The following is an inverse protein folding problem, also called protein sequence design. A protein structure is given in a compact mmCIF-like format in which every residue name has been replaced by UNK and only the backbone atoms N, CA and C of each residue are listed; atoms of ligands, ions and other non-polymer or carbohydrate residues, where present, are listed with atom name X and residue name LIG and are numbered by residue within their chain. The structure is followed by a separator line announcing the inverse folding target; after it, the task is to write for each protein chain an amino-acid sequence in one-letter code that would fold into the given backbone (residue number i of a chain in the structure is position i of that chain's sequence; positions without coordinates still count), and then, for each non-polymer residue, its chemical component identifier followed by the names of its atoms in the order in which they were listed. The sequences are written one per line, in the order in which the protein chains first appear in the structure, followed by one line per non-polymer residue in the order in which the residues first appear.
data_IF_280465259595
#
_entry.id   IF_280465259595
#
_cell.length_a   1.000
_cell.length_b   1.000
_cell.length_c   1.000
_cell.angle_alpha   90.00
_cell.angle_beta   90.00
_cell.angle_gamma   90.00
#
_symmetry.space_group_name_H-M   'P 1'
#
loop_
_entity.id
_entity.type
_entity.pdbx_description
1 polymer ?
#
# COMPACT_ATOMS: atom_id res chain seq x y z
N UNK A 1 -17.34 -33.78 27.46
CA UNK A 1 -16.35 -33.53 28.66
C UNK A 1 -15.75 -32.70 28.52
N UNK A 2 -15.60 -32.22 29.74
CA UNK A 2 -14.91 -30.67 29.96
C UNK A 2 -13.79 -31.22 30.83
N UNK A 3 -12.91 -30.53 30.09
CA UNK A 3 -11.27 -30.75 31.33
C UNK A 3 -10.51 -29.16 30.93
N UNK A 4 -10.85 -28.64 32.63
CA UNK A 4 -9.77 -27.24 32.82
C UNK A 4 -8.41 -28.03 33.53
N UNK A 5 -7.49 -27.42 33.53
CA UNK A 5 -7.02 -25.51 33.80
C UNK A 5 -5.40 -25.63 33.30
N UNK A 6 -5.09 -23.86 32.60
CA UNK A 6 -3.94 -23.74 32.81
C UNK A 6 -2.71 -23.84 32.88
N UNK A 7 -1.58 -23.24 32.32
CA UNK A 7 -0.62 -22.56 33.07
C UNK A 7 0.27 -21.99 31.85
N UNK A 8 0.15 -20.18 32.52
CA UNK A 8 0.70 -19.39 31.67
C UNK A 8 0.62 -18.63 30.91
N UNK A 9 -0.38 -17.20 30.91
CA UNK A 9 0.66 -16.08 30.75
C UNK A 9 0.74 -15.55 29.12
N UNK A 10 0.15 -16.02 28.36
CA UNK A 10 -0.32 -15.09 26.78
C UNK A 10 -1.19 -14.99 26.27
N UNK A 11 -1.89 -13.74 26.40
CA UNK A 11 -2.99 -13.44 25.22
C UNK A 11 -2.69 -12.87 23.89
N UNK A 12 -3.25 -14.66 23.43
CA UNK A 12 -3.34 -14.52 21.87
C UNK A 12 -4.31 -13.82 21.45
N UNK A 13 -5.06 -12.51 20.53
CA UNK A 13 -6.22 -11.98 20.41
C UNK A 13 -6.76 -13.51 19.48
N UNK A 14 -8.22 -13.62 19.80
CA UNK A 14 -8.79 -14.54 19.60
C UNK A 14 -9.16 -14.88 18.48
N UNK A 15 -10.30 -16.05 17.88
CA UNK A 15 -10.11 -16.28 16.17
C UNK A 15 -10.80 -15.34 15.17
N UNK A 16 -10.47 -15.00 14.25
CA UNK A 16 -11.06 -14.58 13.07
C UNK A 16 -12.27 -14.55 12.88
N UNK A 17 -13.14 -13.22 13.28
CA UNK A 17 -14.24 -13.20 13.17
C UNK A 17 -14.77 -13.72 11.46
N UNK A 18 -15.67 -14.77 11.23
CA UNK A 18 -16.20 -15.55 9.93
C UNK A 18 -16.71 -13.63 9.01
N UNK A 19 -17.57 -12.87 10.01
CA UNK A 19 -18.43 -12.27 9.58
C UNK A 19 -17.41 -11.32 8.29
N UNK A 20 -16.17 -11.01 9.17
CA UNK A 20 -15.55 -9.77 8.66
C UNK A 20 -14.92 -10.82 7.15
N UNK A 21 -14.21 -11.98 7.14
CA UNK A 21 -14.35 -12.63 5.86
C UNK A 21 -15.04 -12.83 4.80
N UNK A 22 -16.53 -12.97 5.30
CA UNK A 22 -17.75 -12.54 4.28
C UNK A 22 -18.18 -11.61 3.74
N UNK A 23 -17.88 -10.50 4.46
CA UNK A 23 -17.59 -8.89 4.05
C UNK A 23 -16.88 -8.66 2.74
N UNK A 24 -15.33 -9.13 3.11
CA UNK A 24 -14.60 -8.86 2.19
C UNK A 24 -14.45 -9.70 0.93
N UNK A 25 -15.18 -10.79 0.78
CA UNK A 25 -15.68 -11.32 -0.50
C UNK A 25 -16.55 -10.78 -0.33
N UNK A 26 -17.67 -9.90 -0.40
CA UNK A 26 -18.70 -9.29 -1.01
C UNK A 26 -18.09 -7.97 -1.49
N UNK A 27 -17.38 -7.14 -0.74
CA UNK A 27 -16.58 -6.65 -1.68
C UNK A 27 -15.31 -6.61 -2.50
N UNK A 28 -15.50 -7.91 -3.12
CA UNK A 28 -13.79 -7.91 -3.70
C UNK A 28 -14.76 -7.65 -5.62
N UNK A 29 -13.72 -6.97 -6.20
CA UNK A 29 -14.19 -6.90 -7.49
C UNK A 29 -14.64 -8.49 -8.12
N UNK A 30 -15.38 -8.77 -8.87
CA UNK A 30 -16.12 -9.92 -9.95
C UNK A 30 -14.78 -10.98 -10.58
N UNK A 31 -13.94 -11.68 -9.94
CA UNK A 31 -12.94 -12.12 -10.44
C UNK A 31 -12.83 -12.42 -12.02
N UNK A 32 -13.73 -12.56 -12.94
CA UNK A 32 -13.76 -12.85 -14.26
C UNK A 32 -13.73 -11.59 -15.27
N UNK A 33 -13.93 -10.90 -14.62
CA UNK A 33 -14.22 -9.54 -15.26
C UNK A 33 -13.08 -8.20 -14.83
N UNK A 34 -12.49 -8.26 -13.66
CA UNK A 34 -11.33 -7.12 -12.85
C UNK A 34 -10.58 -7.09 -14.94
N UNK A 35 -9.89 -5.50 -14.63
CA UNK A 35 -8.87 -5.48 -15.13
C UNK A 35 -8.06 -4.94 -14.72
N UNK A 36 -6.75 -5.77 -14.59
CA UNK A 36 -5.41 -5.19 -13.57
C UNK A 36 -4.65 -3.92 -14.34
N UNK A 37 -4.15 -2.82 -14.03
CA UNK A 37 -3.55 -1.94 -14.50
C UNK A 37 -2.39 -1.85 -14.03
N UNK A 38 -1.38 -1.76 -13.82
CA UNK A 38 0.22 -1.01 -13.45
C UNK A 38 0.52 0.10 -13.66
N UNK A 39 0.69 0.91 -12.41
CA UNK A 39 0.88 2.21 -12.03
C UNK A 39 2.45 2.79 -12.66
N UNK A 40 3.32 1.53 -12.76
CA UNK A 40 4.61 2.08 -12.92
C UNK A 40 4.93 2.17 -14.40
N UNK A 41 5.43 3.05 -15.09
CA UNK A 41 5.59 3.08 -16.66
C UNK A 41 4.17 3.84 -17.32
N UNK A 42 3.38 3.10 -17.02
CA UNK A 42 1.91 4.02 -17.81
C UNK A 42 1.33 4.86 -17.30
N UNK A 43 1.40 4.97 -16.16
CA UNK A 43 0.42 6.64 -15.53
C UNK A 43 1.53 7.65 -14.56
N UNK A 44 2.46 6.90 -14.05
CA UNK A 44 3.99 7.34 -13.16
C UNK A 44 5.49 6.79 -13.47
N UNK A 45 6.41 7.42 -13.53
CA UNK A 45 7.54 6.79 -13.11
C UNK A 45 8.12 6.56 -11.90
N UNK A 46 7.25 5.93 -10.77
CA UNK A 46 7.74 5.93 -9.29
C UNK A 46 8.71 5.22 -9.25
N UNK A 47 9.41 5.64 -7.92
CA UNK A 47 10.67 5.49 -6.91
C UNK A 47 10.33 4.82 -6.09
N UNK A 48 10.83 3.70 -5.12
CA UNK A 48 10.36 3.52 -3.83
C UNK A 48 10.93 4.18 -2.85
N UNK A 49 12.11 4.94 -3.26
CA UNK A 49 12.84 5.96 -2.35
C UNK A 49 12.40 7.02 -2.02
N UNK A 50 11.59 8.04 -3.42
CA UNK A 50 11.36 9.38 -3.70
C UNK A 50 10.20 9.70 -2.34
N UNK A 51 8.94 8.68 -2.44
CA UNK A 51 7.86 9.03 -0.92
C UNK A 51 8.15 8.49 0.10
N UNK A 52 9.05 7.60 0.73
CA UNK A 52 9.95 7.34 2.09
C UNK A 52 10.89 8.56 2.38
N UNK A 53 11.44 8.94 1.72
CA UNK A 53 12.36 10.25 1.24
C UNK A 53 11.40 11.21 1.89
N UNK A 54 9.95 11.75 1.01
CA UNK A 54 9.53 12.90 1.73
C UNK A 54 8.31 12.76 2.62
N UNK A 55 8.29 11.51 3.01
CA UNK A 55 7.79 11.24 4.08
C UNK A 55 8.54 11.86 5.55
N UNK A 56 9.57 11.06 5.66
CA UNK A 56 10.61 11.12 6.57
C UNK A 56 11.62 12.76 6.67
N UNK A 57 11.16 13.77 5.46
CA UNK A 57 11.93 15.46 5.08
C UNK A 57 10.91 15.99 5.49
N UNK A 58 9.45 15.98 5.84
CA UNK A 58 8.43 16.38 6.38
C UNK A 58 8.27 16.42 8.31
N UNK A 59 9.34 15.50 8.63
CA UNK A 59 8.99 15.23 9.80
C UNK A 59 9.20 16.59 11.11
N UNK A 60 7.94 16.56 12.24
CA UNK A 60 8.31 17.41 13.11
C UNK A 60 9.36 17.83 14.07
N UNK A 61 10.02 16.55 13.97
CA UNK A 61 11.30 17.12 15.53
C UNK A 61 11.96 16.93 15.00
N UNK A 62 12.86 18.19 15.36
CA UNK A 62 14.29 18.07 14.88
C UNK A 62 15.55 17.44 14.40
N UNK A 63 15.54 16.22 15.88
CA UNK A 63 16.54 15.27 15.83
C UNK A 63 16.52 14.57 14.97
N UNK A 64 15.25 14.00 15.46
CA UNK A 64 14.43 12.62 14.31
C UNK A 64 14.80 12.79 12.94
N UNK A 65 14.68 14.26 12.60
CA UNK A 65 14.84 14.78 10.66
C UNK A 65 16.81 14.22 10.71
N UNK A 66 17.57 14.56 11.48
CA UNK A 66 18.84 13.91 11.28
C UNK A 66 19.32 12.78 11.33
N UNK A 67 18.77 11.96 12.53
CA UNK A 67 18.67 10.43 12.48
C UNK A 67 17.94 9.94 10.90
N UNK A 68 16.83 10.13 10.71
CA UNK A 68 16.21 9.55 9.47
C UNK A 68 16.94 10.17 8.14
N UNK A 69 17.35 11.20 8.49
CA UNK A 69 18.06 11.77 6.96
C UNK A 69 19.33 10.72 6.76
N UNK A 70 20.20 10.52 7.86
CA UNK A 70 21.02 9.68 7.80
C UNK A 70 20.89 8.73 7.51
N UNK A 71 19.48 7.55 8.02
CA UNK A 71 19.39 6.41 7.63
C UNK A 71 19.10 6.49 5.88
N UNK A 72 18.05 7.83 5.35
CA UNK A 72 18.07 7.46 4.22
C UNK A 72 18.76 7.25 3.50
N UNK A 73 20.07 8.45 3.58
CA UNK A 73 21.08 8.46 2.85
C UNK A 73 21.84 7.26 2.70
N UNK A 74 22.16 6.57 4.12
CA UNK A 74 22.58 5.48 4.33
C UNK A 74 22.13 4.41 3.31
N UNK A 75 20.70 4.40 3.20
CA UNK A 75 20.31 3.41 2.46
C UNK A 75 20.20 3.36 0.63
N UNK A 76 19.97 4.73 0.41
CA UNK A 76 20.37 5.25 -1.05
C UNK A 76 21.66 4.71 -1.17
N UNK A 77 22.58 4.86 -0.38
CA UNK A 77 24.17 3.97 -0.36
C UNK A 77 24.25 2.43 -1.08
N UNK A 78 23.56 2.05 0.21
CA UNK A 78 23.62 0.66 0.52
C UNK A 78 22.77 -0.30 -0.71
N UNK A 79 22.17 0.74 -1.33
CA UNK A 79 20.40 0.19 -2.53
C UNK A 79 21.16 -0.78 -3.15
N UNK A 80 22.26 -0.50 -4.17
CA UNK A 80 23.08 -1.82 -5.22
C UNK A 80 22.98 -2.70 -4.45
N UNK A 81 23.81 -2.86 -3.39
CA UNK A 81 24.11 -3.82 -2.88
C UNK A 81 22.87 -4.86 -2.09
N UNK A 82 21.98 -4.07 -1.44
CA UNK A 82 21.00 -4.48 -1.40
C UNK A 82 20.08 -5.32 -2.31
N UNK A 83 19.89 -4.44 -3.35
CA UNK A 83 18.57 -4.94 -4.38
C UNK A 83 19.31 -6.12 -4.95
N UNK A 84 21.15 -6.31 -4.64
CA UNK A 84 21.72 -7.29 -5.86
C UNK A 84 21.52 -8.74 -4.79
N UNK A 85 21.30 -8.32 -3.30
CA UNK A 85 21.19 -9.51 -2.42
C UNK A 85 19.52 -10.13 -2.36
N UNK A 86 18.87 -9.67 -2.46
CA UNK A 86 17.20 -9.68 -2.39
C UNK A 86 16.45 -8.71 -2.21
N UNK A 87 15.13 -8.22 -3.12
CA UNK A 87 14.94 -6.93 -4.01
C UNK A 87 13.56 -7.23 -2.85
N UNK A 88 13.15 -7.98 -2.44
CA UNK A 88 11.96 -8.12 -1.43
C UNK A 88 12.46 -7.30 -0.07
N UNK A 89 13.26 -8.21 0.62
CA UNK A 89 13.92 -7.66 2.01
C UNK A 89 14.41 -6.19 1.90
N UNK A 90 14.84 -5.43 0.51
CA UNK A 90 15.58 -4.59 0.25
C UNK A 90 14.17 -3.41 0.41
N UNK A 91 13.07 -3.86 -0.19
CA UNK A 91 11.57 -3.18 -0.08
C UNK A 91 11.28 -2.82 1.69
N UNK A 92 11.59 -3.86 2.04
CA UNK A 92 10.87 -3.89 3.98
C UNK A 92 11.74 -3.02 4.33
N UNK A 93 12.93 -3.06 4.41
CA UNK A 93 14.69 -2.03 4.65
C UNK A 93 14.07 -1.04 4.57
N UNK A 94 13.31 -0.22 3.46
CA UNK A 94 13.19 1.09 3.37
C UNK A 94 12.10 1.53 4.01
N UNK A 95 11.03 0.75 3.81
CA UNK A 95 9.40 0.93 4.69
C UNK A 95 9.92 1.41 6.35
N UNK A 96 10.51 0.07 6.53
CA UNK A 96 11.12 0.32 8.35
C UNK A 96 11.51 1.65 9.02
N UNK A 97 12.27 2.29 7.75
CA UNK A 97 12.15 3.76 8.19
C UNK A 97 10.74 5.03 8.85
N UNK A 98 10.05 4.16 8.28
CA UNK A 98 8.70 5.25 8.70
C UNK A 98 8.32 4.54 10.11
N UNK A 99 8.94 3.46 10.63
CA UNK A 99 8.76 2.80 12.29
C UNK A 99 8.41 4.21 13.09
N UNK A 100 6.38 3.75 13.71
CA UNK A 100 6.87 5.26 14.99
C UNK A 100 6.41 6.72 14.05
N UNK A 101 6.12 6.33 12.52
CA UNK A 101 5.38 7.54 12.34
C UNK A 101 3.79 7.26 12.78
N UNK A 102 2.87 7.99 12.91
CA UNK A 102 0.95 7.81 12.84
C UNK A 102 0.78 7.55 11.67
N UNK A 103 0.01 6.71 11.63
CA UNK A 103 -1.18 6.35 10.18
C UNK A 103 -2.07 7.62 9.70
N UNK A 104 -2.25 9.04 10.37
CA UNK A 104 -2.96 9.85 10.43
C UNK A 104 -2.00 10.78 9.48
N UNK A 105 -0.67 10.82 9.82
CA UNK A 105 0.43 11.49 9.55
C UNK A 105 0.65 10.93 7.89
N UNK A 106 0.89 9.72 7.75
CA UNK A 106 1.04 9.65 6.46
C UNK A 106 -0.04 9.32 5.72
N UNK A 107 -1.48 9.77 6.34
CA UNK A 107 -2.32 9.95 5.25
C UNK A 107 -1.93 11.35 4.45
N UNK A 108 -1.95 12.33 6.02
CA UNK A 108 -1.99 13.68 5.29
C UNK A 108 -0.74 14.11 4.32
N UNK A 109 0.60 13.74 4.62
CA UNK A 109 1.62 13.50 4.32
C UNK A 109 1.62 12.65 2.43
N UNK A 110 0.71 11.90 2.51
CA UNK A 110 0.12 11.05 1.18
C UNK A 110 -0.26 11.51 0.54
N UNK A 111 -1.41 12.05 0.69
CA UNK A 111 -2.26 13.16 -0.06
C UNK A 111 -1.79 14.67 -0.55
N UNK A 112 -0.83 15.07 0.67
CA UNK A 112 0.63 16.55 0.26
C UNK A 112 1.29 15.46 -1.30
N UNK A 113 1.64 14.75 -0.85
CA UNK A 113 2.53 14.05 -2.10
C UNK A 113 1.81 13.70 -3.35
N UNK A 114 0.78 13.10 -3.20
CA UNK A 114 0.17 13.25 -4.37
C UNK A 114 -0.22 14.71 -5.14
N UNK A 115 -0.97 15.56 -4.53
CA UNK A 115 -1.00 16.82 -4.74
C UNK A 115 0.61 17.38 -5.68
N UNK A 116 1.04 17.44 -4.84
CA UNK A 116 2.43 18.54 -5.33
C UNK A 116 3.52 17.78 -6.00
N UNK A 117 3.21 16.11 -5.86
CA UNK A 117 4.42 15.53 -6.54
C UNK A 117 4.09 14.34 -7.74
N UNK A 118 3.34 13.86 -7.46
CA UNK A 118 2.72 13.21 -8.44
C UNK A 118 1.84 13.13 -9.13
N UNK A 119 0.55 14.16 -8.64
CA UNK A 119 -0.26 14.32 -10.10
C UNK A 119 0.27 15.72 -11.34
N UNK A 120 1.16 16.29 -10.77
CA UNK A 120 1.77 17.00 -12.28
C UNK A 120 2.35 16.25 -13.13
N UNK A 121 2.96 15.06 -12.34
CA UNK A 121 3.76 14.33 -13.62
C UNK A 121 3.05 12.96 -13.90
N UNK A 122 1.48 12.82 -13.73
CA UNK A 122 1.36 11.66 -14.27
C UNK A 122 1.19 11.98 -15.56
N UNK A 123 1.51 10.68 -16.88
CA UNK A 123 1.48 10.85 -18.09
C UNK A 123 -0.11 11.00 -18.72
N UNK A 124 -0.35 11.99 -19.55
CA UNK A 124 -1.41 11.86 -19.95
C UNK A 124 -2.18 11.04 -21.11
N UNK A 125 -1.28 10.23 -21.77
CA UNK A 125 -1.41 8.80 -22.81
C UNK A 125 -2.01 7.80 -21.99
N UNK A 126 -1.58 7.49 -20.43
CA UNK A 126 -2.17 6.32 -19.61
C UNK A 126 -3.51 6.51 -19.20
N UNK A 127 -3.53 7.86 -18.59
CA UNK A 127 -4.45 8.24 -18.26
C UNK A 127 -5.74 9.08 -18.86
N UNK A 128 -5.75 9.36 -20.00
CA UNK A 128 -6.78 8.81 -21.09
C UNK A 128 -7.56 7.19 -21.18
N UNK A 129 -6.17 6.53 -21.88
CA UNK A 129 -6.93 5.17 -21.43
C UNK A 129 -7.46 4.34 -20.35
N UNK A 130 -6.79 4.71 -19.48
CA UNK A 130 -7.35 3.95 -17.90
C UNK A 130 -8.79 4.69 -18.10
N UNK A 131 -9.11 6.07 -17.99
CA UNK A 131 -10.42 6.81 -17.90
C UNK A 131 -11.28 6.16 -18.99
N UNK A 132 -10.77 5.86 -20.26
CA UNK A 132 -12.17 5.21 -21.21
C UNK A 132 -12.32 3.61 -20.95
N UNK A 133 -11.75 2.87 -19.89
CA UNK A 133 -11.80 2.02 -19.22
C UNK A 133 -13.02 1.57 -18.27
N UNK A 134 -12.59 2.70 -17.22
CA UNK A 134 -13.39 3.38 -16.08
C UNK A 134 -14.78 4.01 -16.68
N UNK A 135 -15.33 4.89 -17.75
CA UNK A 135 -16.10 4.95 -18.32
C UNK A 135 -16.69 4.35 -19.02
N UNK A 136 -16.03 3.18 -19.69
CA UNK A 136 -16.88 1.95 -20.30
C UNK A 136 -17.45 0.80 -18.72
N UNK A 137 -17.93 1.38 -17.77
CA UNK A 137 -17.87 0.96 -16.91
C UNK A 137 -16.73 -0.69 -16.25
N UNK A 138 -15.80 -0.37 -16.74
CA UNK A 138 -15.01 -1.54 -16.73
C UNK A 138 -14.36 -1.66 -15.10
N UNK A 139 -14.36 -2.94 -14.57
CA UNK A 139 -13.58 -2.79 -13.07
C UNK A 139 -11.74 -2.86 -12.95
N UNK A 140 -11.24 -1.78 -12.66
CA UNK A 140 -10.40 -1.42 -12.77
C UNK A 140 -9.56 -1.94 -11.46
N UNK A 141 -8.78 -2.41 -11.69
CA UNK A 141 -7.69 -2.52 -10.29
C UNK A 141 -6.47 -2.17 -10.60
N UNK A 142 -5.78 -0.67 -9.72
CA UNK A 142 -4.60 -0.45 -9.90
C UNK A 142 -3.46 -0.83 -8.95
N UNK A 143 -2.47 -1.81 -9.59
CA UNK A 143 -1.42 -2.22 -9.21
C UNK A 143 -0.31 -1.50 -9.35
N UNK A 144 0.54 -1.40 -7.86
CA UNK A 144 1.75 -0.69 -7.35
C UNK A 144 2.63 -0.85 -6.13
N UNK A 145 3.86 -0.42 -6.65
CA UNK A 145 4.58 -0.98 -5.80
C UNK A 145 4.63 0.36 -4.30
N UNK A 146 4.05 1.05 -4.95
CA UNK A 146 3.86 2.48 -4.38
C UNK A 146 2.70 2.08 -2.55
N UNK A 147 3.04 3.25 -1.44
CA UNK A 147 2.46 2.44 -0.50
C UNK A 147 0.95 3.40 -0.47
N UNK A 148 -0.30 2.20 0.49
CA UNK A 148 -1.84 2.74 -0.09
C UNK A 148 -1.85 4.14 0.62
N UNK A 149 -1.02 4.56 1.54
CA UNK A 149 -1.25 6.26 1.84
C UNK A 149 -1.05 7.15 0.61
N UNK A 150 -0.44 7.01 -0.61
CA UNK A 150 -0.11 7.63 -1.74
C UNK A 150 -1.41 7.25 -2.89
N UNK A 151 -1.25 6.03 -3.12
CA UNK A 151 -2.34 5.19 -3.71
C UNK A 151 -3.34 5.28 -3.72
N UNK A 152 -4.30 5.81 -2.58
CA UNK A 152 -5.65 6.01 -2.34
C UNK A 152 -5.88 7.31 -3.14
N UNK A 153 -5.28 8.54 -2.44
CA UNK A 153 -5.13 9.73 -3.55
C UNK A 153 -5.51 9.67 -4.75
N UNK A 154 -4.12 8.86 -5.67
CA UNK A 154 -4.24 8.34 -6.94
C UNK A 154 -5.60 7.50 -7.56
N UNK A 155 -5.83 7.02 -6.57
CA UNK A 155 -7.02 5.91 -6.97
C UNK A 155 -8.23 7.10 -6.84
N UNK A 156 -8.62 7.86 -6.13
CA UNK A 156 -9.86 8.87 -5.82
C UNK A 156 -9.88 9.52 -7.27
N UNK A 157 -8.45 10.31 -7.57
CA UNK A 157 -8.34 11.46 -8.41
C UNK A 157 -8.46 10.67 -9.66
N UNK A 158 -8.58 9.43 -10.23
CA UNK A 158 -8.70 8.66 -11.46
C UNK A 158 -10.08 7.84 -11.34
N UNK A 159 -10.48 7.85 -10.41
CA UNK A 159 -12.41 7.31 -10.32
C UNK A 159 -12.16 5.77 -10.16
N UNK A 160 -11.10 5.28 -9.43
CA UNK A 160 -10.68 4.02 -9.73
C UNK A 160 -11.40 2.99 -8.32
N UNK A 161 -11.76 1.72 -8.09
CA UNK A 161 -11.94 1.81 -6.78
C UNK A 161 -11.19 0.59 -5.52
N UNK A 162 -10.39 0.18 -6.99
CA UNK A 162 -9.74 -1.10 -6.44
C UNK A 162 -8.36 -1.24 -6.78
N UNK A 163 -7.50 -1.32 -5.38
CA UNK A 163 -6.09 -1.50 -5.75
C UNK A 163 -5.24 -2.91 -5.14
N UNK A 164 -4.10 -2.52 -5.73
CA UNK A 164 -3.48 -3.82 -4.92
C UNK A 164 -1.82 -3.21 -4.68
N UNK A 165 -1.41 -2.74 -3.18
CA UNK A 165 -0.64 -1.99 -3.19
C UNK A 165 0.43 -2.26 -2.19
N UNK A 166 1.65 -1.51 -1.72
CA UNK A 166 1.74 -2.10 -0.20
C UNK A 166 1.47 -1.59 0.52
N UNK A 167 1.16 -1.97 1.80
CA UNK A 167 0.58 -1.57 2.90
C UNK A 167 1.36 -1.62 4.38
N UNK A 168 1.64 -0.89 5.16
CA UNK A 168 2.32 -1.02 6.50
C UNK A 168 1.31 -1.53 7.55
N UNK A 169 1.76 -2.44 8.23
CA UNK A 169 1.32 -3.01 9.37
C UNK A 169 1.13 -1.84 10.64
N UNK A 170 0.27 -1.56 11.10
CA UNK A 170 0.07 -0.72 12.34
C UNK A 170 -0.67 -1.54 14.07
N UNK A 171 0.06 -0.60 14.95
CA UNK A 171 -0.53 -1.03 15.96
C UNK A 171 -0.48 0.38 16.99
N UNK A 172 -2.14 0.31 17.39
CA UNK A 172 -2.88 1.79 17.62
C UNK A 172 -2.40 3.04 17.31
N UNK A 173 -2.37 2.88 15.95
CA UNK A 173 -2.40 4.04 15.26
C UNK A 173 -0.62 4.02 14.74
N UNK A 174 0.32 3.83 15.24
CA UNK A 174 1.12 3.59 15.04
C UNK A 174 1.89 2.75 13.96
N UNK A 175 3.03 3.17 12.74
CA UNK A 175 3.69 2.32 12.08
C UNK A 175 4.50 1.51 12.75
N UNK A 176 4.21 0.18 12.55
CA UNK A 176 5.31 -1.15 13.18
C UNK A 176 6.60 -0.70 12.32
N UNK A 177 6.56 -0.44 11.19
CA UNK A 177 7.94 -0.77 10.12
C UNK A 177 7.86 -1.94 9.21
N UNK A 178 7.03 -2.62 9.56
CA UNK A 178 6.69 -4.18 8.97
C UNK A 178 5.73 -3.67 7.59
N UNK A 179 5.70 -4.74 7.12
CA UNK A 179 4.78 -4.17 5.24
C UNK A 179 4.00 -5.78 5.44
N UNK A 180 2.45 -5.63 5.09
CA UNK A 180 1.90 -6.75 5.07
C UNK A 180 2.06 -7.07 3.57
N UNK A 181 2.11 -8.65 3.67
CA UNK A 181 2.21 -9.38 2.09
C UNK A 181 0.01 -9.38 1.88
N UNK A 182 0.30 -9.50 0.42
CA UNK A 182 1.55 -9.38 -0.37
C UNK A 182 2.35 -8.13 -0.17
N UNK A 183 3.03 -8.45 -0.74
CA UNK A 183 4.59 -6.88 -1.33
C UNK A 183 4.49 -6.90 -2.64
N UNK A 184 4.19 -5.50 -3.33
CA UNK A 184 4.56 -5.61 -4.84
C UNK A 184 5.54 -5.01 -5.21
N UNK A 185 6.64 -5.82 -5.80
CA UNK A 185 7.95 -5.78 -5.96
C UNK A 185 8.24 -4.07 -6.75
N UNK A 186 9.27 -3.60 -6.63
CA UNK A 186 9.97 -2.43 -7.52
C UNK A 186 9.33 -3.41 -9.32
N UNK A 187 9.47 -2.54 -10.37
CA UNK A 187 9.87 -2.97 -11.26
C UNK A 187 11.07 -2.73 -11.87
N UNK A 188 11.53 -4.15 -12.25
CA UNK A 188 13.15 -4.47 -12.50
C UNK A 188 13.71 -2.96 -13.77
N UNK A 189 14.92 -2.22 -12.90
CA UNK A 189 15.31 -1.34 -13.50
C UNK A 189 15.27 -1.46 -14.70
N UNK A 190 15.48 -2.69 -15.55
CA UNK A 190 15.51 -2.32 -17.07
C UNK A 190 14.00 -2.33 -18.46
N UNK A 191 13.15 -2.38 -17.28
CA UNK A 191 11.50 -2.24 -17.64
C UNK A 191 11.30 -0.83 -17.88
N UNK A 192 12.21 0.40 -17.83
CA UNK A 192 12.04 1.14 -18.42
C UNK A 192 12.88 1.09 -19.45
N UNK A 193 13.73 0.53 -19.86
CA UNK A 193 14.32 0.40 -21.07
C UNK A 193 13.66 -0.39 -22.30
N UNK A 194 12.45 -1.39 -21.55
CA UNK A 194 11.46 -2.00 -22.89
C UNK A 194 10.15 -1.19 -23.06
N UNK A 195 10.20 0.16 -22.59
CA UNK A 195 9.06 0.60 -23.20
C UNK A 195 7.75 0.39 -22.65
N UNK A 196 6.97 0.18 -21.58
CA UNK A 196 5.91 -0.15 -21.29
C UNK A 196 5.34 1.03 -21.56
N UNK A 197 4.52 1.48 -22.89
CA UNK A 197 4.09 1.57 -23.42
C UNK A 197 2.46 2.67 -22.26
N UNK A 198 1.98 3.21 -22.98
CA UNK A 198 0.67 3.84 -22.28
C UNK A 198 -0.42 3.48 -21.76
N UNK A 199 -0.85 1.81 -22.28
CA UNK A 199 -0.83 1.12 -21.93
C UNK A 199 -0.46 0.30 -20.39
N UNK A 200 -1.24 0.17 -19.70
CA UNK A 200 -0.33 0.10 -18.36
C UNK A 200 -1.48 -1.92 -18.13
N UNK A 201 -2.12 -2.15 -18.85
CA UNK A 201 -2.76 -3.38 -18.75
C UNK A 201 -1.61 -4.71 -18.22
N UNK A 202 -2.09 -5.64 -17.32
CA UNK A 202 -1.96 -6.74 -16.63
C UNK A 202 -2.28 -7.78 -16.60
N UNK A 203 -1.91 -8.66 -17.36
CA UNK A 203 -2.73 -10.39 -17.17
C UNK A 203 -2.76 -10.79 -15.43
N UNK A 204 -3.46 -11.77 -15.05
CA UNK A 204 -3.51 -12.30 -13.71
C UNK A 204 -2.12 -13.32 -13.52
N UNK A 205 -1.43 -13.86 -14.72
CA UNK A 205 -0.13 -14.65 -14.81
C UNK A 205 1.03 -13.66 -14.69
N UNK A 206 1.22 -12.43 -15.38
CA UNK A 206 2.17 -11.46 -15.37
C UNK A 206 2.51 -10.88 -13.66
N UNK A 207 1.24 -10.85 -13.20
CA UNK A 207 1.21 -10.01 -11.65
C UNK A 207 1.27 -11.57 -10.65
N UNK A 208 1.21 -12.46 -11.00
CA UNK A 208 1.95 -13.42 -9.90
C UNK A 208 3.04 -13.86 -9.72
N UNK A 209 3.54 -13.86 -11.04
CA UNK A 209 4.67 -13.71 -11.61
C UNK A 209 5.90 -12.51 -10.35
N UNK A 210 5.20 -11.11 -10.74
CA UNK A 210 5.95 -10.18 -10.19
C UNK A 210 5.31 -10.22 -8.43
N UNK A 211 4.56 -11.22 -8.12
CA UNK A 211 4.47 -10.63 -6.97
C UNK A 211 5.33 -12.07 -5.76
N UNK A 212 5.78 -12.71 -6.42
CA UNK A 212 6.87 -13.51 -6.38
C UNK A 212 5.83 -14.52 -4.51
N UNK A 213 5.46 -15.70 -4.73
CA UNK A 213 4.62 -15.99 -3.74
C UNK A 213 3.68 -16.21 -3.56
N UNK A 214 2.95 -16.57 -4.91
CA UNK A 214 1.36 -15.91 -4.81
C UNK A 214 0.52 -17.08 -5.76
N UNK A 215 -0.36 -17.86 -5.31
CA UNK A 215 -1.63 -18.42 -6.33
C UNK A 215 -2.43 -17.55 -6.54
N UNK A 216 -3.53 -18.11 -7.21
CA UNK A 216 -4.37 -16.84 -8.17
C UNK A 216 -5.51 -16.31 -6.75
N UNK A 217 -5.49 -17.36 -5.82
CA UNK A 217 -6.08 -16.64 -4.06
C UNK A 217 -5.89 -15.28 -3.15
N UNK A 218 -4.39 -15.82 -3.37
CA UNK A 218 -3.10 -14.67 -2.61
C UNK A 218 -3.39 -13.49 -4.00
N UNK A 219 -3.74 -13.20 -4.85
CA UNK A 219 -3.90 -12.16 -6.07
C UNK A 219 -4.98 -11.61 -5.46
N UNK A 220 -6.40 -12.13 -5.17
CA UNK A 220 -7.79 -11.87 -4.83
C UNK A 220 -7.88 -11.39 -3.30
N UNK A 221 -7.04 -12.41 -2.66
CA UNK A 221 -6.67 -11.24 -1.72
C UNK A 221 -5.93 -10.34 -0.99
N UNK A 222 -5.49 -9.92 -2.07
CA UNK A 222 -4.14 -8.72 -1.87
C UNK A 222 -5.15 -7.34 -2.83
N UNK A 223 -6.55 -7.80 -3.24
CA UNK A 223 -7.12 -6.30 -3.75
C UNK A 223 -8.02 -5.97 -2.61
N UNK A 224 -7.85 -4.36 -2.36
CA UNK A 224 -8.05 -3.80 -1.55
C UNK A 224 -9.32 -2.16 -2.13
N UNK A 225 -10.16 -2.00 -1.47
CA UNK A 225 -11.14 -0.68 -1.99
C UNK A 225 -9.83 0.67 -1.70
N UNK A 226 -10.35 1.30 -2.19
CA UNK A 226 -9.42 2.61 -2.61
C UNK A 226 -9.46 3.45 -1.88
N UNK A 227 -11.36 3.68 -1.34
CA UNK A 227 -11.54 4.29 -0.05
C UNK A 227 -11.16 3.35 1.25
N UNK A 228 -11.22 3.81 2.47
CA UNK A 228 -10.28 3.34 3.24
C UNK A 228 -11.26 3.38 4.34
N UNK A 229 -12.47 2.45 5.07
CA UNK A 229 -13.03 1.99 5.84
C UNK A 229 -12.11 2.56 7.25
N UNK A 230 -13.16 3.57 8.26
CA UNK A 230 -12.41 4.01 9.08
C UNK A 230 -13.24 3.38 10.02
N UNK A 231 -12.68 2.53 10.97
CA UNK A 231 -13.24 2.24 11.86
C UNK A 231 -14.03 3.04 13.15
N UNK A 232 -15.35 2.51 13.02
CA UNK A 232 -16.47 3.51 13.89
C UNK A 232 -15.92 3.36 15.06
N UNK A 233 -15.00 4.56 16.01
CA UNK A 233 -15.33 4.01 17.15
C UNK A 233 -16.18 4.28 17.91
N UNK A 234 -16.70 3.00 18.58
CA UNK A 234 -17.64 3.04 18.79
C UNK A 234 -17.21 3.26 20.66
N UNK A 235 -17.19 4.97 20.99
CA UNK A 235 -16.74 5.42 22.22
C UNK A 235 -18.09 5.16 23.07
N UNK A 236 -18.28 4.57 24.18
CA UNK A 236 -19.20 4.32 25.42
C UNK A 236 -19.52 5.76 25.29
N UNK A 237 -20.47 6.16 25.99
CA UNK A 237 -21.53 7.36 26.13
C UNK A 237 -21.26 7.25 27.23
N UNK A 238 -20.59 7.86 28.37
CA UNK A 238 -20.76 8.16 29.57
C UNK A 238 -21.37 9.36 30.08
N UNK A 239 -22.89 8.64 30.38
CA UNK A 239 -23.63 9.84 31.14
C UNK A 239 -23.00 10.40 32.24
N UNK A 240 -22.18 11.96 32.40
CA UNK A 240 -22.70 12.60 33.72
C UNK A 240 -23.59 12.80 34.24
N UNK A 241 -23.45 12.08 35.13
CA UNK A 241 -24.71 13.00 36.26
C UNK A 241 -24.93 14.38 36.67
N UNK A 242 -25.36 15.04 36.84
CA UNK A 242 -25.15 16.50 37.21
C UNK A 242 -25.86 16.32 39.02
N UNK A 243 -24.37 16.41 40.06
CA UNK A 243 -25.44 16.53 40.77
C UNK A 243 -24.90 18.21 41.28
#
# INVERSE_FOLDING_TARGET
MVQLFTIEGLVFPGPWDSHKLNQLKHNSPGSARSVYWRVEGSLLDLTTVRPVAFFTWNSQTFLQRWVRRGLVFLMAVLRPLLYASHRIFATRVVHAVLRGVSRDRLDLLGEEYFEYKLKPYLKPDGVRQLNALVGAGSEVVLVSQGLDHVMRPLARHLGVKWLIVNRLEFRDGIATGRLLNPVVRPRGAFARITGAGPDGRCTPEQLIRNLDFASAEVLEAAVIPATREVPVMTRPIVYFDKR
#
